data_IF_611846747824
#
_entry.id   IF_611846747824
#
_cell.length_a   1.000
_cell.length_b   1.000
_cell.length_c   1.000
_cell.angle_alpha   90.00
_cell.angle_beta   90.00
_cell.angle_gamma   90.00
#
_symmetry.space_group_name_H-M   'P 1'
#
loop_
_entity.id
_entity.type
_entity.pdbx_description
1 polymer ?
2 non-polymer ?
3 non-polymer ?
4 water ?
#
# COMPACT_ATOMS: atom_id res chain seq x y z
N UNK A 5 9.58 30.66 -12.95
CA UNK A 5 9.20 32.11 -12.86
C UNK A 5 8.28 32.50 -14.01
N UNK A 6 8.75 32.25 -15.24
CA UNK A 6 7.91 32.42 -16.42
C UNK A 6 6.87 31.29 -16.49
N UNK A 7 7.30 30.09 -16.11
CA UNK A 7 6.48 28.89 -16.20
C UNK A 7 5.25 28.94 -15.31
N UNK A 8 5.45 29.37 -14.06
CA UNK A 8 4.39 29.40 -13.02
C UNK A 8 3.09 30.02 -13.54
N UNK A 9 3.25 31.03 -14.38
CA UNK A 9 2.14 31.74 -15.00
C UNK A 9 1.25 30.81 -15.83
N UNK A 10 1.78 29.67 -16.25
CA UNK A 10 1.01 28.65 -16.99
C UNK A 10 -0.10 27.98 -16.15
N UNK A 11 0.00 28.10 -14.83
CA UNK A 11 -0.92 27.41 -13.93
C UNK A 11 -2.00 28.34 -13.40
N UNK A 12 -3.16 27.78 -13.07
CA UNK A 12 -4.19 28.50 -12.31
C UNK A 12 -3.59 29.19 -11.08
N UNK A 13 -4.16 30.33 -10.67
CA UNK A 13 -3.63 31.04 -9.50
C UNK A 13 -4.03 30.36 -8.19
N UNK A 14 -5.01 29.46 -8.25
CA UNK A 14 -5.44 28.67 -7.07
C UNK A 14 -4.42 27.64 -6.58
N UNK A 15 -3.36 27.45 -7.38
CA UNK A 15 -2.40 26.35 -7.18
C UNK A 15 -1.11 26.71 -6.46
N UNK A 16 -0.67 25.74 -5.68
CA UNK A 16 0.48 25.87 -4.83
C UNK A 16 1.65 25.06 -5.40
N UNK A 17 2.65 25.74 -5.94
CA UNK A 17 3.89 25.08 -6.41
C UNK A 17 5.09 25.29 -5.45
N UNK A 18 5.77 24.19 -5.14
CA UNK A 18 7.05 24.17 -4.45
C UNK A 18 7.94 23.27 -5.30
N UNK A 19 9.07 23.82 -5.76
CA UNK A 19 9.91 23.15 -6.77
C UNK A 19 11.39 23.33 -6.51
N UNK A 20 12.14 22.24 -6.65
CA UNK A 20 13.60 22.28 -6.52
C UNK A 20 14.22 21.37 -7.59
N UNK A 21 15.22 21.90 -8.29
CA UNK A 21 15.98 21.12 -9.31
C UNK A 21 17.46 21.34 -9.03
N UNK A 22 18.21 20.26 -8.89
CA UNK A 22 19.60 20.34 -8.56
C UNK A 22 20.40 19.23 -9.24
N UNK A 23 21.50 19.63 -9.86
CA UNK A 23 22.48 18.68 -10.42
C UNK A 23 22.93 17.70 -9.35
N UNK A 24 23.11 16.43 -9.72
CA UNK A 24 23.49 15.46 -8.71
C UNK A 24 24.88 15.84 -8.18
N UNK A 25 24.98 15.98 -6.87
CA UNK A 25 26.26 16.29 -6.23
C UNK A 25 26.63 17.76 -6.13
N UNK A 26 25.82 18.64 -6.76
CA UNK A 26 26.06 20.07 -6.72
C UNK A 26 25.73 20.69 -5.37
N UNK A 27 26.38 21.79 -5.04
CA UNK A 27 26.16 22.39 -3.73
C UNK A 27 24.97 23.33 -3.77
N UNK A 28 24.56 23.72 -4.97
CA UNK A 28 23.46 24.68 -5.13
C UNK A 28 22.49 24.28 -6.23
N UNK A 29 21.20 24.58 -6.03
CA UNK A 29 20.16 24.24 -7.00
C UNK A 29 20.10 25.15 -8.22
N UNK A 30 19.66 24.57 -9.34
CA UNK A 30 19.43 25.29 -10.57
C UNK A 30 18.12 26.04 -10.56
N UNK A 31 17.12 25.43 -9.92
CA UNK A 31 15.80 26.00 -9.72
C UNK A 31 15.43 25.81 -8.26
N UNK A 32 15.01 26.91 -7.62
CA UNK A 32 14.62 26.86 -6.22
C UNK A 32 13.43 27.77 -6.03
N UNK A 33 12.27 27.16 -5.89
CA UNK A 33 11.06 27.93 -5.76
C UNK A 33 10.18 27.44 -4.62
N UNK A 34 10.22 28.17 -3.50
CA UNK A 34 9.53 27.78 -2.27
C UNK A 34 9.91 26.35 -1.89
N UNK A 35 11.18 26.02 -2.05
CA UNK A 35 11.67 24.66 -1.79
C UNK A 35 11.63 24.22 -0.31
N UNK A 36 11.55 25.20 0.62
CA UNK A 36 11.49 24.87 2.06
C UNK A 36 10.06 24.76 2.57
N UNK A 37 9.12 25.07 1.69
CA UNK A 37 7.74 25.01 2.05
C UNK A 37 7.23 23.57 2.06
N UNK A 38 6.64 23.16 3.18
CA UNK A 38 6.19 21.79 3.37
C UNK A 38 4.87 21.48 2.65
N UNK A 39 4.81 20.29 2.03
CA UNK A 39 3.69 19.90 1.21
C UNK A 39 3.27 18.44 1.50
N UNK A 40 2.04 18.11 1.13
CA UNK A 40 1.57 16.74 1.09
C UNK A 40 2.34 15.99 -0.02
N UNK A 41 3.10 14.97 0.32
CA UNK A 41 3.87 14.24 -0.71
C UNK A 41 3.01 13.23 -1.49
N UNK A 42 1.90 12.75 -0.91
CA UNK A 42 1.16 11.64 -1.48
C UNK A 42 2.14 10.52 -1.82
N UNK A 43 1.98 9.83 -2.97
CA UNK A 43 2.76 8.59 -3.20
C UNK A 43 4.27 8.78 -3.38
N UNK A 44 4.78 10.02 -3.54
CA UNK A 44 6.24 10.22 -3.54
C UNK A 44 6.80 9.85 -2.19
N UNK A 45 5.93 9.70 -1.18
CA UNK A 45 6.37 9.16 0.13
C UNK A 45 7.04 7.80 -0.07
N UNK A 46 6.59 7.02 -1.05
CA UNK A 46 7.18 5.68 -1.32
C UNK A 46 8.71 5.68 -1.64
N UNK A 47 9.23 6.80 -2.11
CA UNK A 47 10.68 6.96 -2.35
C UNK A 47 11.45 6.79 -1.05
N UNK A 48 11.01 7.53 -0.03
CA UNK A 48 11.62 7.45 1.28
C UNK A 48 11.42 6.03 1.87
N UNK A 49 10.21 5.49 1.70
CA UNK A 49 9.96 4.14 2.22
C UNK A 49 10.90 3.11 1.60
N UNK A 50 11.08 3.20 0.29
CA UNK A 50 11.92 2.27 -0.44
C UNK A 50 13.35 2.42 0.08
N UNK A 51 13.81 3.67 0.25
CA UNK A 51 15.22 3.84 0.69
C UNK A 51 15.46 3.30 2.08
N UNK A 52 14.53 3.62 3.00
CA UNK A 52 14.65 3.23 4.41
C UNK A 52 14.61 1.71 4.48
N UNK A 53 13.77 1.10 3.64
CA UNK A 53 13.62 -0.35 3.60
C UNK A 53 14.89 -1.05 3.13
N UNK A 54 15.48 -0.54 2.05
CA UNK A 54 16.74 -1.14 1.55
C UNK A 54 17.82 -1.05 2.61
N UNK A 55 17.92 0.09 3.28
CA UNK A 55 18.97 0.23 4.29
C UNK A 55 18.71 -0.68 5.50
N UNK A 56 17.46 -0.71 5.98
CA UNK A 56 17.18 -1.45 7.20
C UNK A 56 17.03 -2.96 6.96
N UNK A 57 16.25 -3.33 5.97
CA UNK A 57 15.89 -4.73 5.75
C UNK A 57 16.81 -5.38 4.72
N UNK A 58 17.32 -4.58 3.78
CA UNK A 58 18.14 -5.07 2.67
C UNK A 58 17.34 -5.65 1.50
N UNK A 59 17.99 -5.72 0.34
CA UNK A 59 17.32 -6.11 -0.89
C UNK A 59 16.84 -7.58 -0.86
N UNK A 60 17.40 -8.39 0.05
CA UNK A 60 17.08 -9.83 0.09
C UNK A 60 16.05 -10.24 1.17
N UNK A 61 15.60 -9.30 1.99
CA UNK A 61 14.50 -9.54 2.92
C UNK A 61 13.31 -10.19 2.22
N UNK A 62 12.69 -11.16 2.89
CA UNK A 62 11.46 -11.76 2.40
C UNK A 62 10.45 -11.78 3.57
N UNK A 63 9.20 -11.46 3.28
CA UNK A 63 8.15 -11.65 4.30
C UNK A 63 7.97 -13.14 4.53
N UNK A 64 7.55 -13.52 5.74
CA UNK A 64 7.45 -14.94 6.06
C UNK A 64 6.14 -15.28 6.75
N UNK A 65 5.50 -16.37 6.31
CA UNK A 65 4.31 -16.87 6.95
C UNK A 65 4.60 -18.34 7.35
N UNK A 66 4.22 -18.76 8.57
CA UNK A 66 4.49 -20.15 8.96
C UNK A 66 3.30 -20.87 9.64
N UNK A 67 3.29 -22.19 9.55
CA UNK A 67 2.48 -23.01 10.46
C UNK A 67 3.44 -23.69 11.40
N UNK A 68 3.20 -23.49 12.69
CA UNK A 68 4.02 -24.03 13.76
C UNK A 68 3.20 -24.86 14.73
N UNK A 69 3.83 -25.91 15.26
CA UNK A 69 3.21 -26.74 16.27
C UNK A 69 3.91 -26.51 17.59
N UNK A 70 3.10 -26.33 18.62
CA UNK A 70 3.54 -26.26 20.01
C UNK A 70 2.95 -27.47 20.75
N UNK A 71 3.76 -28.52 20.89
CA UNK A 71 3.29 -29.75 21.50
C UNK A 71 3.82 -30.98 20.80
N UNK A 72 3.58 -32.15 21.42
CA UNK A 72 4.01 -33.43 20.89
C UNK A 72 3.00 -34.04 19.92
N UNK A 73 3.50 -34.60 18.83
CA UNK A 73 2.64 -35.29 17.87
C UNK A 73 2.62 -36.82 18.18
N UNK A 74 1.49 -37.29 18.72
CA UNK A 74 1.27 -38.69 19.05
C UNK A 74 0.21 -39.33 18.16
N UNK A 75 0.62 -40.25 17.28
CA UNK A 75 -0.36 -41.03 16.53
C UNK A 75 -1.20 -40.14 15.63
N UNK A 76 -0.54 -39.17 14.99
CA UNK A 76 -1.23 -38.21 14.12
C UNK A 76 -1.99 -37.12 14.84
N UNK A 77 -1.86 -37.08 16.17
CA UNK A 77 -2.59 -36.12 16.99
C UNK A 77 -1.62 -35.14 17.62
N UNK A 78 -1.80 -33.85 17.32
CA UNK A 78 -1.00 -32.80 17.97
C UNK A 78 -1.62 -32.54 19.34
N UNK A 79 -0.82 -32.77 20.37
CA UNK A 79 -1.29 -32.50 21.71
C UNK A 79 -0.77 -31.12 22.05
N UNK A 80 -1.62 -30.13 21.77
CA UNK A 80 -1.23 -28.72 21.86
C UNK A 80 -1.87 -27.88 20.76
N UNK A 81 -1.27 -26.73 20.48
CA UNK A 81 -1.85 -25.77 19.56
C UNK A 81 -1.18 -25.75 18.18
N UNK A 82 -1.97 -25.52 17.14
CA UNK A 82 -1.46 -25.10 15.83
C UNK A 82 -1.36 -23.58 15.83
N UNK A 83 -0.20 -23.05 15.43
CA UNK A 83 0.00 -21.59 15.38
C UNK A 83 0.20 -21.19 13.93
N UNK A 84 -0.67 -20.33 13.39
CA UNK A 84 -0.43 -19.81 12.05
C UNK A 84 0.16 -18.42 12.29
N UNK A 85 1.47 -18.28 12.07
CA UNK A 85 2.14 -17.03 12.39
C UNK A 85 2.25 -16.20 11.11
N UNK A 86 1.42 -15.15 11.04
CA UNK A 86 1.40 -14.28 9.88
C UNK A 86 2.51 -13.26 10.00
N UNK A 87 3.02 -12.78 8.87
CA UNK A 87 4.15 -11.87 8.88
C UNK A 87 4.01 -10.67 7.97
N UNK A 88 2.75 -10.29 7.69
CA UNK A 88 2.43 -9.07 6.95
C UNK A 88 2.82 -9.18 5.49
N UNK A 89 2.98 -10.43 5.00
CA UNK A 89 3.31 -10.65 3.57
C UNK A 89 2.18 -10.09 2.72
N UNK A 90 2.41 -9.02 1.93
CA UNK A 90 1.35 -8.39 1.11
C UNK A 90 0.89 -9.26 -0.07
N UNK A 91 1.67 -10.30 -0.36
CA UNK A 91 1.48 -11.10 -1.56
C UNK A 91 0.97 -12.50 -1.26
N UNK A 92 0.70 -12.80 0.02
CA UNK A 92 0.11 -14.10 0.39
C UNK A 92 -1.20 -14.38 -0.27
N UNK A 93 -1.38 -15.61 -0.80
CA UNK A 93 -2.66 -15.94 -1.48
C UNK A 93 -3.43 -17.12 -0.79
N UNK A 94 -4.75 -17.21 -0.97
CA UNK A 94 -5.54 -18.37 -0.46
C UNK A 94 -4.83 -19.68 -0.77
N UNK A 95 -4.37 -19.82 -2.01
CA UNK A 95 -3.77 -21.09 -2.39
C UNK A 95 -2.52 -21.39 -1.56
N UNK A 96 -1.81 -20.34 -1.09
CA UNK A 96 -0.63 -20.55 -0.21
C UNK A 96 -1.02 -21.16 1.13
N UNK A 97 -2.17 -20.77 1.64
CA UNK A 97 -2.63 -21.32 2.92
C UNK A 97 -2.98 -22.78 2.71
N UNK A 98 -3.73 -23.04 1.63
CA UNK A 98 -4.07 -24.40 1.21
C UNK A 98 -2.81 -25.27 1.12
N UNK A 99 -1.74 -24.73 0.52
CA UNK A 99 -0.43 -25.44 0.41
C UNK A 99 0.26 -25.70 1.72
N UNK A 100 0.27 -24.72 2.63
CA UNK A 100 0.86 -24.95 3.94
C UNK A 100 0.06 -26.03 4.68
N UNK A 101 -1.26 -25.99 4.58
CA UNK A 101 -2.10 -27.01 5.24
C UNK A 101 -1.85 -28.40 4.61
N UNK A 102 -1.66 -28.45 3.29
CA UNK A 102 -1.34 -29.72 2.65
C UNK A 102 -0.06 -30.28 3.26
N UNK A 103 0.92 -29.41 3.51
CA UNK A 103 2.22 -29.76 4.12
C UNK A 103 2.11 -30.19 5.58
N UNK A 104 1.25 -29.51 6.32
CA UNK A 104 0.94 -29.88 7.70
C UNK A 104 0.42 -31.33 7.76
N UNK A 105 -0.59 -31.62 6.96
CA UNK A 105 -1.16 -32.95 6.88
C UNK A 105 -0.08 -33.94 6.51
N UNK A 106 0.61 -33.66 5.41
CA UNK A 106 1.66 -34.55 4.94
C UNK A 106 2.70 -34.85 6.03
N UNK A 107 2.96 -33.90 6.94
CA UNK A 107 3.89 -34.16 8.05
C UNK A 107 3.35 -35.14 9.11
N UNK A 108 2.12 -35.59 8.94
CA UNK A 108 1.52 -36.58 9.86
C UNK A 108 0.49 -36.06 10.85
N UNK A 109 0.12 -34.77 10.76
CA UNK A 109 -0.92 -34.20 11.65
C UNK A 109 -2.33 -34.33 11.04
N UNK A 110 -3.18 -35.15 11.69
CA UNK A 110 -4.57 -35.36 11.26
C UNK A 110 -5.52 -34.67 12.18
N UNK A 111 -5.02 -34.33 13.36
CA UNK A 111 -5.89 -33.87 14.42
C UNK A 111 -5.15 -32.94 15.35
N UNK A 112 -5.83 -31.89 15.81
CA UNK A 112 -5.26 -30.99 16.81
C UNK A 112 -6.07 -31.05 18.10
N UNK A 113 -5.42 -31.51 19.16
CA UNK A 113 -6.05 -31.63 20.47
C UNK A 113 -5.75 -30.29 21.14
N UNK A 114 -6.43 -29.25 20.73
CA UNK A 114 -6.01 -27.90 21.12
C UNK A 114 -6.65 -26.84 20.28
N UNK A 115 -6.06 -25.64 20.35
CA UNK A 115 -6.59 -24.44 19.70
C UNK A 115 -5.87 -24.19 18.38
N UNK A 116 -6.50 -23.44 17.49
CA UNK A 116 -5.81 -22.97 16.29
C UNK A 116 -5.57 -21.50 16.52
N UNK A 117 -4.31 -21.10 16.53
CA UNK A 117 -3.99 -19.74 16.91
C UNK A 117 -3.59 -18.90 15.69
N UNK A 118 -4.21 -17.73 15.56
CA UNK A 118 -3.90 -16.81 14.47
C UNK A 118 -3.05 -15.74 15.06
N UNK A 119 -1.77 -15.90 14.80
CA UNK A 119 -0.79 -15.12 15.48
C UNK A 119 -0.45 -13.88 14.63
N UNK A 120 -0.70 -12.71 15.18
CA UNK A 120 -0.42 -11.45 14.49
C UNK A 120 0.58 -10.62 15.29
N UNK A 121 1.34 -11.27 16.18
CA UNK A 121 2.23 -10.59 17.15
C UNK A 121 3.35 -9.79 16.53
N UNK A 122 3.62 -10.04 15.25
CA UNK A 122 4.61 -9.23 14.50
C UNK A 122 4.31 -7.74 14.56
N UNK A 123 3.02 -7.43 14.58
CA UNK A 123 2.51 -6.07 14.56
C UNK A 123 1.67 -5.85 15.80
N UNK A 124 1.43 -4.58 16.13
CA UNK A 124 0.45 -4.27 17.17
C UNK A 124 -0.20 -2.92 16.86
N UNK A 125 -1.23 -2.62 17.63
CA UNK A 125 -2.02 -1.40 17.54
C UNK A 125 -2.80 -1.44 16.24
N UNK A 126 -3.34 -0.31 15.79
CA UNK A 126 -4.26 -0.28 14.67
C UNK A 126 -3.60 -0.61 13.33
N UNK A 127 -4.39 -1.19 12.42
CA UNK A 127 -3.91 -1.55 11.07
C UNK A 127 -4.06 -0.38 10.07
N UNK A 128 -4.48 0.77 10.57
CA UNK A 128 -4.69 1.96 9.75
C UNK A 128 -3.81 3.03 10.35
N UNK A 129 -3.03 3.70 9.50
CA UNK A 129 -2.16 4.76 9.93
C UNK A 129 -2.96 5.98 10.38
N UNK A 130 -2.39 6.80 11.27
CA UNK A 130 -2.98 8.09 11.58
C UNK A 130 -3.10 8.98 10.30
N UNK A 131 -4.21 9.68 10.17
CA UNK A 131 -4.36 10.63 9.07
C UNK A 131 -5.00 10.02 7.83
N UNK A 132 -5.30 8.73 7.86
CA UNK A 132 -6.09 8.15 6.75
C UNK A 132 -7.58 8.57 6.83
N UNK A 133 -8.14 9.01 5.70
CA UNK A 133 -9.56 9.42 5.62
C UNK A 133 -10.42 8.19 5.92
N UNK A 134 -11.36 8.35 6.82
CA UNK A 134 -12.25 7.21 7.17
C UNK A 134 -12.99 6.64 5.95
N UNK A 135 -13.42 7.49 5.06
CA UNK A 135 -14.35 7.06 3.97
C UNK A 135 -13.68 6.14 2.95
N UNK A 136 -12.35 6.11 2.96
CA UNK A 136 -11.63 5.25 2.02
C UNK A 136 -11.31 3.86 2.62
N UNK A 137 -11.67 3.62 3.89
CA UNK A 137 -11.22 2.42 4.60
C UNK A 137 -11.82 1.12 3.98
N UNK A 138 -12.99 1.24 3.35
CA UNK A 138 -13.60 0.07 2.68
C UNK A 138 -13.13 -0.13 1.26
N UNK A 139 -12.31 0.79 0.72
CA UNK A 139 -11.83 0.65 -0.67
C UNK A 139 -10.55 -0.18 -0.71
N UNK A 140 -10.39 -1.04 -1.73
CA UNK A 140 -9.17 -1.82 -1.81
C UNK A 140 -7.82 -1.06 -1.83
N UNK A 141 -7.76 0.13 -2.42
CA UNK A 141 -6.52 0.88 -2.43
C UNK A 141 -6.10 1.32 -1.04
N UNK A 142 -7.05 1.30 -0.11
CA UNK A 142 -6.75 1.68 1.27
C UNK A 142 -7.00 0.52 2.27
N UNK A 143 -6.92 -0.73 1.78
CA UNK A 143 -7.24 -1.89 2.63
C UNK A 143 -6.24 -1.92 3.78
N UNK A 144 -6.69 -2.09 5.03
CA UNK A 144 -5.73 -2.17 6.15
C UNK A 144 -4.63 -3.18 5.91
N UNK A 145 -3.39 -2.69 5.92
CA UNK A 145 -2.22 -3.53 5.67
C UNK A 145 -1.83 -4.29 6.95
N UNK A 146 -2.67 -5.23 7.31
CA UNK A 146 -2.55 -5.98 8.56
C UNK A 146 -1.44 -7.01 8.51
N UNK A 147 -1.09 -7.59 9.68
CA UNK A 147 -0.23 -8.79 9.70
C UNK A 147 -0.83 -9.93 8.91
N UNK A 148 -2.16 -10.06 8.99
CA UNK A 148 -2.82 -11.14 8.25
C UNK A 148 -3.43 -10.61 6.99
N UNK A 149 -2.81 -10.96 5.87
CA UNK A 149 -3.27 -10.56 4.52
C UNK A 149 -3.40 -11.81 3.65
N UNK A 150 -4.53 -11.92 2.98
CA UNK A 150 -4.75 -12.98 2.02
C UNK A 150 -5.43 -12.37 0.78
N UNK A 151 -4.79 -12.59 -0.37
CA UNK A 151 -5.31 -11.98 -1.64
C UNK A 151 -5.67 -10.51 -1.42
N UNK A 152 -4.69 -9.83 -0.83
CA UNK A 152 -4.64 -8.38 -0.69
C UNK A 152 -5.73 -7.85 0.20
N UNK A 153 -6.46 -8.75 0.89
CA UNK A 153 -7.53 -8.30 1.78
C UNK A 153 -8.61 -7.50 1.05
N UNK A 154 -8.93 -7.98 -0.15
CA UNK A 154 -9.90 -7.31 -1.03
C UNK A 154 -10.74 -8.43 -1.62
N UNK A 155 -12.05 -8.22 -1.72
CA UNK A 155 -12.97 -9.21 -2.28
C UNK A 155 -13.99 -8.47 -3.14
N UNK A 156 -14.78 -9.18 -3.93
CA UNK A 156 -15.71 -8.47 -4.79
C UNK A 156 -17.08 -9.12 -4.68
N UNK A 157 -18.09 -8.36 -5.08
CA UNK A 157 -19.44 -8.65 -4.81
C UNK A 157 -20.19 -8.14 -6.05
N UNK A 158 -21.37 -8.69 -6.32
CA UNK A 158 -22.23 -8.17 -7.40
C UNK A 158 -23.51 -7.70 -6.80
N UNK A 159 -23.91 -6.46 -7.09
CA UNK A 159 -25.18 -5.96 -6.59
C UNK A 159 -26.19 -5.90 -7.72
N UNK A 160 -27.33 -6.59 -7.52
CA UNK A 160 -28.40 -6.67 -8.52
C UNK A 160 -29.60 -5.88 -8.08
N UNK A 161 -30.13 -5.06 -8.98
CA UNK A 161 -31.38 -4.39 -8.65
C UNK A 161 -32.49 -5.43 -8.68
N UNK A 162 -33.52 -5.20 -7.86
CA UNK A 162 -34.70 -6.05 -7.85
C UNK A 162 -35.57 -5.78 -9.07
N UNK A 163 -36.17 -6.84 -9.64
CA UNK A 163 -37.15 -6.70 -10.75
C UNK A 163 -38.28 -5.69 -10.49
N UNK A 164 -38.87 -5.72 -9.29
CA UNK A 164 -39.86 -4.71 -8.89
C UNK A 164 -39.28 -3.61 -8.00
N UNK A 165 -39.40 -2.35 -8.42
CA UNK A 165 -39.02 -1.19 -7.61
C UNK A 165 -39.64 -1.18 -6.21
N UNK A 166 -38.84 -0.74 -5.24
CA UNK A 166 -39.26 -0.79 -3.85
C UNK A 166 -38.80 -2.07 -3.19
N UNK A 167 -38.54 -3.10 -4.00
CA UNK A 167 -37.97 -4.35 -3.48
C UNK A 167 -36.47 -4.21 -3.25
N UNK A 168 -35.99 -5.03 -2.30
CA UNK A 168 -34.61 -5.01 -1.80
C UNK A 168 -33.65 -5.47 -2.90
N UNK A 169 -32.68 -4.62 -3.26
CA UNK A 169 -31.60 -5.03 -4.16
C UNK A 169 -30.78 -6.16 -3.50
N UNK A 170 -30.27 -7.10 -4.29
CA UNK A 170 -29.67 -8.28 -3.70
C UNK A 170 -28.22 -8.55 -4.11
N UNK A 171 -27.49 -9.20 -3.22
CA UNK A 171 -26.04 -9.32 -3.35
C UNK A 171 -25.53 -10.74 -3.62
N UNK A 172 -24.74 -10.91 -4.67
CA UNK A 172 -24.07 -12.19 -4.84
C UNK A 172 -22.58 -12.07 -4.57
N UNK A 173 -22.07 -13.05 -3.83
CA UNK A 173 -20.66 -13.08 -3.49
C UNK A 173 -20.14 -14.51 -3.56
N UNK A 174 -18.94 -14.70 -4.06
CA UNK A 174 -18.34 -16.02 -4.19
C UNK A 174 -18.23 -16.72 -2.85
N UNK A 175 -18.50 -18.03 -2.87
CA UNK A 175 -18.49 -18.90 -1.71
C UNK A 175 -17.15 -18.81 -0.96
N UNK A 176 -16.08 -18.53 -1.68
CA UNK A 176 -14.74 -18.63 -1.09
C UNK A 176 -14.31 -17.37 -0.36
N UNK A 177 -15.22 -16.39 -0.22
CA UNK A 177 -14.91 -15.20 0.59
C UNK A 177 -15.64 -15.30 1.91
N UNK A 178 -14.90 -15.44 3.02
CA UNK A 178 -15.51 -15.50 4.34
C UNK A 178 -15.88 -14.10 4.83
N UNK A 179 -16.93 -13.55 4.22
CA UNK A 179 -17.50 -12.25 4.64
C UNK A 179 -19.01 -12.49 4.78
N UNK A 180 -19.73 -11.57 5.45
CA UNK A 180 -21.17 -11.68 5.57
C UNK A 180 -21.81 -10.43 5.01
N UNK A 181 -22.56 -10.57 3.92
CA UNK A 181 -23.17 -9.41 3.26
C UNK A 181 -24.65 -9.29 3.62
N UNK A 182 -25.08 -8.05 3.90
CA UNK A 182 -26.51 -7.78 4.08
C UNK A 182 -26.92 -6.62 3.16
N UNK A 183 -28.12 -6.70 2.58
CA UNK A 183 -28.60 -5.59 1.79
C UNK A 183 -29.81 -4.90 2.40
N UNK A 184 -29.70 -3.57 2.56
CA UNK A 184 -30.82 -2.73 2.95
C UNK A 184 -31.05 -1.67 1.86
N UNK A 185 -30.73 -2.07 0.63
CA UNK A 185 -30.73 -1.20 -0.55
C UNK A 185 -32.11 -1.26 -1.21
N UNK A 186 -32.73 -0.10 -1.37
CA UNK A 186 -34.05 -0.02 -1.98
C UNK A 186 -33.83 0.22 -3.46
N UNK A 187 -34.48 -0.59 -4.28
CA UNK A 187 -34.39 -0.45 -5.72
C UNK A 187 -35.32 0.67 -6.15
N UNK A 188 -34.81 1.63 -6.92
CA UNK A 188 -35.61 2.80 -7.31
C UNK A 188 -36.17 2.63 -8.72
N UNK A 189 -37.41 3.04 -8.91
CA UNK A 189 -37.99 3.10 -10.25
C UNK A 189 -37.14 4.04 -11.06
N UNK A 190 -36.93 3.73 -12.32
CA UNK A 190 -36.27 4.70 -13.18
C UNK A 190 -36.98 6.07 -13.11
N UNK A 191 -36.18 7.14 -13.05
CA UNK A 191 -36.69 8.50 -12.92
C UNK A 191 -37.14 8.97 -11.54
N UNK A 192 -36.90 8.16 -10.49
CA UNK A 192 -37.28 8.53 -9.12
C UNK A 192 -36.65 9.86 -8.71
N UNK A 193 -37.41 10.68 -8.00
CA UNK A 193 -36.89 11.93 -7.44
C UNK A 193 -35.77 11.65 -6.42
N UNK A 194 -35.82 10.47 -5.81
CA UNK A 194 -34.83 10.03 -4.85
C UNK A 194 -33.42 9.81 -5.39
N UNK A 195 -33.26 9.65 -6.69
CA UNK A 195 -31.97 9.17 -7.14
C UNK A 195 -30.85 10.23 -7.03
N UNK A 196 -31.22 11.53 -7.00
CA UNK A 196 -30.19 12.58 -6.99
C UNK A 196 -29.40 12.58 -5.68
N UNK A 197 -30.11 12.54 -4.55
CA UNK A 197 -29.44 12.64 -3.24
C UNK A 197 -29.45 11.40 -2.36
N UNK A 198 -29.99 10.29 -2.86
CA UNK A 198 -29.92 9.05 -2.12
C UNK A 198 -28.63 8.33 -2.46
N UNK A 199 -27.78 8.16 -1.47
CA UNK A 199 -26.45 7.56 -1.68
C UNK A 199 -26.57 6.03 -1.69
N UNK A 200 -25.61 5.36 -2.34
CA UNK A 200 -25.38 3.90 -2.21
C UNK A 200 -24.17 3.75 -1.29
N UNK A 201 -24.35 3.16 -0.12
CA UNK A 201 -23.29 3.17 0.87
C UNK A 201 -22.96 1.76 1.33
N UNK A 202 -21.71 1.61 1.77
CA UNK A 202 -21.26 0.43 2.46
C UNK A 202 -20.96 0.75 3.92
N UNK A 203 -21.48 -0.10 4.80
CA UNK A 203 -21.29 0.08 6.24
C UNK A 203 -20.69 -1.21 6.82
N UNK A 204 -19.39 -1.19 7.12
CA UNK A 204 -18.72 -2.38 7.73
C UNK A 204 -19.15 -2.58 9.17
N UNK A 205 -19.28 -3.84 9.56
CA UNK A 205 -19.57 -4.22 10.96
C UNK A 205 -18.49 -5.15 11.47
N UNK A 206 -18.68 -5.65 12.68
CA UNK A 206 -17.72 -6.61 13.22
C UNK A 206 -17.64 -7.94 12.42
N UNK A 207 -16.48 -8.57 12.44
CA UNK A 207 -16.31 -9.94 11.92
C UNK A 207 -16.59 -10.01 10.43
N UNK A 208 -16.11 -9.00 9.75
CA UNK A 208 -16.20 -8.93 8.28
C UNK A 208 -17.64 -9.00 7.79
N UNK A 209 -18.55 -8.36 8.55
CA UNK A 209 -19.91 -8.12 8.07
C UNK A 209 -19.96 -6.84 7.30
N UNK A 210 -20.71 -6.82 6.18
CA UNK A 210 -20.89 -5.58 5.48
C UNK A 210 -22.37 -5.39 5.17
N UNK A 211 -22.88 -4.18 5.41
CA UNK A 211 -24.28 -3.89 5.06
C UNK A 211 -24.30 -2.81 4.01
N UNK A 212 -25.02 -3.08 2.92
CA UNK A 212 -25.23 -2.11 1.86
C UNK A 212 -26.53 -1.34 2.13
N UNK A 213 -26.48 -0.02 2.05
CA UNK A 213 -27.69 0.77 2.33
C UNK A 213 -27.96 1.83 1.29
N UNK A 214 -29.17 2.37 1.31
CA UNK A 214 -29.51 3.47 0.45
C UNK A 214 -30.25 2.99 -0.78
N UNK A 215 -29.89 3.56 -1.92
CA UNK A 215 -30.69 3.34 -3.13
C UNK A 215 -29.89 2.92 -4.30
N UNK A 216 -30.52 2.09 -5.14
CA UNK A 216 -29.97 1.70 -6.42
C UNK A 216 -31.06 1.82 -7.50
N UNK A 217 -30.82 2.64 -8.53
CA UNK A 217 -31.76 2.71 -9.65
C UNK A 217 -31.80 1.36 -10.31
N UNK A 218 -32.96 0.99 -10.80
CA UNK A 218 -33.11 -0.21 -11.62
C UNK A 218 -32.05 -0.18 -12.70
N UNK A 219 -31.37 -1.30 -12.89
CA UNK A 219 -30.33 -1.43 -13.90
C UNK A 219 -30.40 -2.85 -14.44
N UNK A 220 -29.95 -3.02 -15.67
CA UNK A 220 -30.06 -4.27 -16.43
C UNK A 220 -28.98 -5.28 -16.06
N UNK A 221 -27.77 -4.79 -15.76
CA UNK A 221 -26.67 -5.65 -15.32
C UNK A 221 -26.39 -5.40 -13.84
N UNK A 222 -25.82 -6.39 -13.13
CA UNK A 222 -25.37 -6.14 -11.75
C UNK A 222 -24.32 -5.04 -11.63
N UNK A 223 -24.27 -4.38 -10.48
CA UNK A 223 -23.20 -3.43 -10.23
C UNK A 223 -22.06 -4.21 -9.57
N UNK A 224 -20.88 -4.23 -10.18
CA UNK A 224 -19.74 -4.86 -9.52
C UNK A 224 -19.06 -3.92 -8.50
N UNK A 225 -18.77 -4.46 -7.31
CA UNK A 225 -18.19 -3.68 -6.22
C UNK A 225 -17.08 -4.47 -5.60
N UNK A 226 -16.01 -3.77 -5.23
CA UNK A 226 -14.89 -4.42 -4.55
C UNK A 226 -14.69 -3.70 -3.22
N UNK A 227 -14.53 -4.48 -2.13
CA UNK A 227 -14.34 -3.90 -0.79
C UNK A 227 -13.11 -4.43 -0.08
N UNK A 228 -12.55 -3.65 0.85
CA UNK A 228 -11.45 -4.10 1.71
C UNK A 228 -11.98 -4.82 2.93
N UNK A 229 -11.31 -5.94 3.26
CA UNK A 229 -11.56 -6.70 4.50
C UNK A 229 -11.09 -5.78 5.63
N UNK A 230 -11.93 -5.57 6.63
CA UNK A 230 -11.62 -4.75 7.80
C UNK A 230 -10.90 -5.53 8.93
N UNK A 231 -11.11 -6.83 8.99
CA UNK A 231 -10.55 -7.64 10.07
C UNK A 231 -9.74 -8.77 9.45
N UNK A 232 -8.51 -8.44 9.11
CA UNK A 232 -7.61 -9.42 8.46
C UNK A 232 -7.39 -10.74 9.21
N UNK A 233 -7.21 -10.67 10.54
CA UNK A 233 -7.07 -11.90 11.35
C UNK A 233 -8.25 -12.86 11.26
N UNK A 234 -9.47 -12.32 11.37
CA UNK A 234 -10.66 -13.14 11.31
C UNK A 234 -10.81 -13.73 9.95
N UNK A 235 -10.53 -12.92 8.93
CA UNK A 235 -10.64 -13.37 7.54
C UNK A 235 -9.65 -14.52 7.25
N UNK A 236 -8.39 -14.30 7.59
CA UNK A 236 -7.34 -15.31 7.42
C UNK A 236 -7.64 -16.59 8.25
N UNK A 237 -8.11 -16.40 9.48
CA UNK A 237 -8.56 -17.53 10.30
C UNK A 237 -9.62 -18.37 9.65
N UNK A 238 -10.63 -17.72 9.11
CA UNK A 238 -11.73 -18.40 8.50
C UNK A 238 -11.19 -19.17 7.27
N UNK A 239 -10.29 -18.55 6.51
CA UNK A 239 -9.76 -19.29 5.36
C UNK A 239 -8.95 -20.51 5.83
N UNK A 240 -8.14 -20.33 6.86
CA UNK A 240 -7.33 -21.45 7.38
C UNK A 240 -8.23 -22.59 7.90
N UNK A 241 -9.31 -22.22 8.58
CA UNK A 241 -10.27 -23.18 9.11
C UNK A 241 -10.94 -23.96 7.99
N UNK A 242 -11.34 -23.25 6.94
CA UNK A 242 -11.84 -23.92 5.74
C UNK A 242 -10.79 -24.89 5.21
N UNK A 243 -9.56 -24.45 5.02
CA UNK A 243 -8.54 -25.34 4.44
C UNK A 243 -8.23 -26.55 5.35
N UNK A 244 -8.16 -26.32 6.65
CA UNK A 244 -7.98 -27.44 7.60
C UNK A 244 -9.05 -28.50 7.40
N UNK A 245 -10.32 -28.08 7.34
CA UNK A 245 -11.45 -29.02 7.20
C UNK A 245 -11.36 -29.78 5.91
N UNK A 246 -11.04 -29.07 4.82
CA UNK A 246 -10.95 -29.71 3.52
C UNK A 246 -9.88 -30.76 3.48
N UNK A 247 -8.78 -30.51 4.21
CA UNK A 247 -7.71 -31.50 4.25
C UNK A 247 -7.98 -32.62 5.31
N UNK A 248 -9.17 -32.60 5.89
CA UNK A 248 -9.62 -33.63 6.87
C UNK A 248 -9.00 -33.47 8.27
N UNK A 249 -8.35 -32.35 8.55
CA UNK A 249 -7.79 -32.08 9.88
C UNK A 249 -8.85 -31.53 10.79
N UNK A 250 -9.02 -32.15 11.97
CA UNK A 250 -9.97 -31.70 12.97
C UNK A 250 -9.21 -31.11 14.16
N UNK A 251 -9.90 -30.31 14.98
CA UNK A 251 -9.35 -29.77 16.22
C UNK A 251 -10.45 -29.66 17.29
N UNK A 252 -10.10 -29.78 18.56
CA UNK A 252 -11.12 -29.76 19.61
C UNK A 252 -11.46 -28.38 20.15
N UNK A 253 -10.58 -27.40 19.87
CA UNK A 253 -10.64 -26.12 20.53
C UNK A 253 -11.35 -25.12 19.67
N UNK A 254 -10.87 -23.88 19.67
CA UNK A 254 -11.41 -22.87 18.77
C UNK A 254 -10.29 -22.08 18.10
N UNK A 255 -10.71 -21.22 17.18
CA UNK A 255 -9.85 -20.28 16.52
C UNK A 255 -9.65 -19.08 17.43
N UNK A 256 -8.43 -18.86 17.90
CA UNK A 256 -8.15 -17.70 18.74
C UNK A 256 -7.07 -16.82 18.14
N UNK A 257 -7.18 -15.52 18.38
CA UNK A 257 -6.10 -14.64 17.98
C UNK A 257 -5.01 -14.66 19.03
N UNK A 258 -3.77 -14.62 18.58
CA UNK A 258 -2.62 -14.49 19.47
C UNK A 258 -1.89 -13.19 19.13
N UNK A 259 -1.87 -12.24 20.05
CA UNK A 259 -1.30 -10.90 19.78
C UNK A 259 0.01 -10.66 20.52
N UNK A 260 0.31 -11.49 21.52
CA UNK A 260 1.46 -11.27 22.39
C UNK A 260 2.71 -11.95 21.83
N UNK A 261 3.85 -11.27 21.90
CA UNK A 261 5.07 -11.91 21.45
C UNK A 261 5.28 -13.22 22.20
N UNK A 262 5.83 -14.20 21.49
CA UNK A 262 5.96 -15.55 21.99
C UNK A 262 7.07 -16.25 21.23
N UNK A 263 7.62 -17.29 21.83
CA UNK A 263 8.65 -18.10 21.16
C UNK A 263 8.05 -18.95 20.04
N UNK A 264 8.69 -19.01 18.88
CA UNK A 264 8.16 -19.82 17.79
C UNK A 264 8.07 -21.29 18.15
N UNK A 265 7.05 -21.95 17.61
CA UNK A 265 6.94 -23.40 17.70
C UNK A 265 7.86 -24.04 16.67
N UNK A 266 7.66 -25.34 16.44
CA UNK A 266 8.36 -26.05 15.39
C UNK A 266 7.72 -25.69 14.03
N UNK A 267 8.50 -25.14 13.11
CA UNK A 267 7.94 -24.74 11.81
C UNK A 267 7.70 -25.95 10.93
N UNK A 268 6.44 -26.24 10.66
CA UNK A 268 6.06 -27.40 9.85
C UNK A 268 5.80 -27.03 8.39
N UNK A 269 5.36 -25.79 8.16
CA UNK A 269 5.22 -25.32 6.79
C UNK A 269 5.52 -23.83 6.75
N UNK A 270 5.87 -23.32 5.57
CA UNK A 270 6.28 -21.91 5.42
C UNK A 270 6.12 -21.42 4.00
N UNK A 271 5.94 -20.09 3.89
CA UNK A 271 5.88 -19.43 2.59
C UNK A 271 6.62 -18.13 2.78
N UNK A 272 7.52 -17.84 1.84
CA UNK A 272 8.29 -16.59 1.81
C UNK A 272 7.93 -15.83 0.53
N UNK A 273 7.84 -14.52 0.65
CA UNK A 273 7.52 -13.64 -0.49
C UNK A 273 8.76 -13.61 -1.36
N UNK A 274 8.59 -13.11 -2.57
CA UNK A 274 9.69 -12.65 -3.40
C UNK A 274 10.61 -11.74 -2.57
N UNK A 275 11.88 -11.64 -2.93
CA UNK A 275 12.79 -10.75 -2.19
C UNK A 275 12.35 -9.26 -2.25
N UNK A 276 12.74 -8.50 -1.24
CA UNK A 276 12.33 -7.09 -1.12
C UNK A 276 12.65 -6.25 -2.34
N UNK A 277 13.80 -6.48 -2.94
CA UNK A 277 14.13 -5.67 -4.12
C UNK A 277 13.05 -5.82 -5.18
N UNK A 278 12.54 -7.06 -5.37
CA UNK A 278 11.46 -7.33 -6.31
C UNK A 278 10.16 -6.64 -5.93
N UNK A 279 9.83 -6.69 -4.64
CA UNK A 279 8.62 -6.05 -4.14
C UNK A 279 8.72 -4.54 -4.20
N UNK A 280 9.88 -3.98 -3.89
CA UNK A 280 9.99 -2.53 -3.96
C UNK A 280 9.85 -2.00 -5.42
N UNK A 281 10.30 -2.79 -6.40
CA UNK A 281 10.11 -2.46 -7.81
C UNK A 281 8.63 -2.46 -8.21
N UNK A 282 7.86 -3.46 -7.79
CA UNK A 282 6.41 -3.46 -7.98
C UNK A 282 5.86 -2.19 -7.29
N UNK A 283 6.27 -1.96 -6.04
CA UNK A 283 5.75 -0.86 -5.26
C UNK A 283 5.93 0.49 -5.98
N UNK A 284 7.10 0.69 -6.56
CA UNK A 284 7.50 1.98 -7.19
C UNK A 284 6.91 2.11 -8.59
N UNK A 285 6.85 0.99 -9.32
CA UNK A 285 6.25 0.97 -10.68
C UNK A 285 4.71 1.10 -10.67
N UNK A 286 4.06 0.61 -9.62
CA UNK A 286 2.58 0.58 -9.54
C UNK A 286 2.01 1.44 -8.42
N UNK A 287 2.88 2.02 -7.60
CA UNK A 287 2.48 2.82 -6.42
C UNK A 287 1.59 1.93 -5.58
N UNK A 288 2.13 0.76 -5.18
CA UNK A 288 1.35 -0.24 -4.41
C UNK A 288 1.37 0.14 -2.93
N UNK A 289 0.25 0.67 -2.45
CA UNK A 289 0.15 1.15 -1.05
C UNK A 289 0.39 -0.03 -0.06
N UNK A 290 -0.04 -1.23 -0.42
CA UNK A 290 -0.04 -2.30 0.59
C UNK A 290 1.38 -2.75 0.81
N UNK A 291 2.16 -2.81 -0.29
CA UNK A 291 3.58 -3.20 -0.14
C UNK A 291 4.27 -2.11 0.67
N UNK A 292 3.90 -0.86 0.39
CA UNK A 292 4.57 0.31 1.04
C UNK A 292 4.34 0.27 2.54
N UNK A 293 3.11 0.02 2.94
CA UNK A 293 2.70 0.10 4.34
C UNK A 293 3.05 -1.13 5.19
N UNK A 294 3.04 -2.34 4.58
CA UNK A 294 3.56 -3.52 5.31
C UNK A 294 5.03 -3.35 5.51
N UNK A 295 5.76 -2.90 4.46
CA UNK A 295 7.21 -2.59 4.59
C UNK A 295 7.42 -1.60 5.69
N UNK A 296 6.57 -0.58 5.74
CA UNK A 296 6.79 0.53 6.69
C UNK A 296 6.73 0.06 8.14
N UNK A 297 5.70 -0.69 8.50
CA UNK A 297 5.67 -1.18 9.87
C UNK A 297 6.72 -2.27 10.11
N UNK A 298 7.10 -3.00 9.06
CA UNK A 298 8.21 -3.98 9.21
C UNK A 298 9.56 -3.31 9.60
N UNK A 299 9.86 -2.16 9.02
CA UNK A 299 11.04 -1.36 9.34
C UNK A 299 11.12 -1.05 10.82
N UNK A 300 10.00 -0.60 11.41
CA UNK A 300 9.98 -0.28 12.84
C UNK A 300 10.20 -1.52 13.68
N UNK A 301 9.49 -2.58 13.33
CA UNK A 301 9.69 -3.86 13.99
C UNK A 301 11.16 -4.28 13.98
N UNK A 302 11.75 -4.34 12.78
CA UNK A 302 13.18 -4.63 12.62
C UNK A 302 14.15 -3.68 13.33
N UNK A 303 13.91 -2.38 13.32
CA UNK A 303 14.89 -1.48 13.92
C UNK A 303 14.85 -1.55 15.42
N UNK A 304 13.66 -1.70 15.99
CA UNK A 304 13.55 -1.58 17.44
C UNK A 304 13.24 -2.87 18.17
N UNK A 305 13.00 -3.96 17.42
CA UNK A 305 12.68 -5.26 18.03
C UNK A 305 11.48 -5.17 18.97
N UNK A 306 10.40 -4.63 18.43
CA UNK A 306 9.13 -4.48 19.14
C UNK A 306 8.10 -4.84 18.09
N UNK A 307 6.86 -5.20 18.47
CA UNK A 307 5.78 -5.38 17.49
C UNK A 307 5.64 -4.10 16.69
N UNK A 308 5.56 -4.23 15.37
CA UNK A 308 5.59 -3.08 14.52
C UNK A 308 4.32 -2.25 14.66
N UNK A 309 4.51 -0.95 14.86
CA UNK A 309 3.42 0.01 14.88
C UNK A 309 3.72 1.18 13.96
N UNK A 310 2.71 2.02 13.72
CA UNK A 310 2.90 3.19 12.87
C UNK A 310 3.91 4.13 13.49
N UNK A 311 3.85 4.30 14.81
CA UNK A 311 4.77 5.24 15.47
C UNK A 311 6.21 4.70 15.40
N UNK A 312 6.36 3.41 15.62
CA UNK A 312 7.68 2.76 15.52
C UNK A 312 8.24 2.92 14.10
N UNK A 313 7.39 2.69 13.10
CA UNK A 313 7.78 2.92 11.70
C UNK A 313 8.26 4.35 11.50
N UNK A 314 7.51 5.36 11.95
CA UNK A 314 7.90 6.76 11.71
C UNK A 314 9.25 7.11 12.37
N UNK A 315 9.41 6.72 13.63
CA UNK A 315 10.66 6.95 14.38
C UNK A 315 11.81 6.25 13.65
N UNK A 316 11.60 5.02 13.23
CA UNK A 316 12.67 4.23 12.58
C UNK A 316 13.11 4.90 11.26
N UNK A 317 12.15 5.33 10.43
CA UNK A 317 12.49 5.93 9.13
C UNK A 317 13.27 7.23 9.37
N UNK A 318 12.79 8.05 10.30
CA UNK A 318 13.47 9.28 10.68
C UNK A 318 14.90 8.98 11.08
N UNK A 319 15.07 7.94 11.90
CA UNK A 319 16.40 7.59 12.42
C UNK A 319 17.32 7.10 11.31
N UNK A 320 16.78 6.26 10.41
CA UNK A 320 17.54 5.59 9.36
C UNK A 320 18.04 6.70 8.47
N UNK A 321 17.14 7.63 8.13
CA UNK A 321 17.50 8.70 7.21
C UNK A 321 18.60 9.56 7.83
N UNK A 322 18.51 9.81 9.13
CA UNK A 322 19.49 10.69 9.78
C UNK A 322 20.86 10.03 9.90
N UNK A 323 20.85 8.80 10.38
CA UNK A 323 22.04 8.16 10.85
C UNK A 323 22.74 7.44 9.71
N UNK A 324 21.97 6.81 8.81
CA UNK A 324 22.58 6.11 7.67
C UNK A 324 22.65 6.95 6.38
N UNK A 325 21.76 7.92 6.19
CA UNK A 325 21.72 8.64 4.93
C UNK A 325 22.14 10.09 5.10
N UNK A 326 22.47 10.45 6.34
CA UNK A 326 22.88 11.80 6.69
C UNK A 326 21.86 12.87 6.32
N UNK A 327 20.57 12.51 6.33
CA UNK A 327 19.49 13.45 6.11
C UNK A 327 18.77 13.62 7.44
N UNK A 328 18.86 14.82 7.97
CA UNK A 328 18.03 15.22 9.10
C UNK A 328 16.74 15.83 8.54
N UNK A 329 15.61 15.13 8.72
CA UNK A 329 14.37 15.57 8.11
C UNK A 329 13.69 16.68 8.90
N UNK A 330 14.26 17.03 10.06
CA UNK A 330 13.76 18.16 10.84
C UNK A 330 12.29 18.01 11.18
N UNK A 331 11.53 19.06 10.83
CA UNK A 331 10.09 19.14 11.14
C UNK A 331 9.16 18.32 10.20
N UNK A 332 9.74 17.57 9.27
CA UNK A 332 8.97 16.66 8.41
C UNK A 332 8.09 15.77 9.29
N UNK A 333 6.91 15.42 8.80
CA UNK A 333 6.10 14.43 9.46
C UNK A 333 5.94 13.26 8.50
N UNK A 334 6.36 12.07 8.96
CA UNK A 334 6.19 10.82 8.25
C UNK A 334 5.17 10.05 9.05
N UNK A 335 4.06 9.71 8.41
CA UNK A 335 2.95 9.05 9.09
C UNK A 335 2.75 7.63 8.59
N UNK A 336 3.13 7.37 7.33
CA UNK A 336 3.04 6.03 6.83
C UNK A 336 4.10 5.74 5.74
N UNK A 337 4.01 4.59 5.09
CA UNK A 337 4.92 4.27 3.97
C UNK A 337 4.40 4.63 2.58
N UNK A 338 3.10 4.56 2.42
CA UNK A 338 2.50 4.70 1.09
C UNK A 338 2.26 6.16 0.62
N UNK A 339 2.17 7.08 1.59
CA UNK A 339 1.71 8.46 1.39
C UNK A 339 0.19 8.66 1.41
N UNK A 340 -0.55 7.62 1.79
CA UNK A 340 -2.01 7.76 1.93
C UNK A 340 -2.36 8.80 2.99
N UNK A 341 -1.60 8.82 4.09
CA UNK A 341 -1.97 9.69 5.20
C UNK A 341 -1.90 11.16 4.85
N UNK A 342 -2.92 11.90 5.29
CA UNK A 342 -2.94 13.34 5.11
C UNK A 342 -2.08 14.04 6.16
N UNK A 343 -1.52 13.28 7.09
CA UNK A 343 -0.57 13.86 8.06
C UNK A 343 0.86 13.99 7.48
N UNK A 344 1.16 13.29 6.38
CA UNK A 344 2.53 13.27 5.82
C UNK A 344 2.79 14.68 5.36
N UNK A 345 3.95 15.24 5.73
CA UNK A 345 4.25 16.66 5.40
C UNK A 345 5.74 16.80 5.24
N UNK A 346 6.17 17.24 4.05
CA UNK A 346 7.59 17.32 3.67
C UNK A 346 7.85 18.42 2.60
N UNK A 347 8.97 19.10 2.76
CA UNK A 347 9.43 20.13 1.83
C UNK A 347 10.27 19.52 0.72
N UNK A 348 10.19 20.09 -0.50
CA UNK A 348 11.09 19.69 -1.61
C UNK A 348 12.54 19.61 -1.21
N UNK A 349 12.99 20.56 -0.37
CA UNK A 349 14.38 20.60 0.08
C UNK A 349 14.78 19.35 0.84
N UNK A 350 13.86 18.85 1.69
CA UNK A 350 14.09 17.62 2.39
C UNK A 350 14.07 16.43 1.45
N UNK A 351 13.05 16.30 0.60
CA UNK A 351 13.03 15.18 -0.34
C UNK A 351 14.25 15.25 -1.28
N UNK A 352 14.72 16.46 -1.60
CA UNK A 352 15.94 16.61 -2.45
C UNK A 352 17.12 15.94 -1.79
N UNK A 353 17.24 16.06 -0.46
CA UNK A 353 18.38 15.43 0.22
C UNK A 353 18.29 13.91 0.11
N UNK A 354 17.06 13.42 0.17
CA UNK A 354 16.79 12.00 -0.03
C UNK A 354 17.21 11.60 -1.45
N UNK A 355 16.74 12.32 -2.48
CA UNK A 355 17.12 12.03 -3.89
C UNK A 355 18.63 12.12 -4.15
N UNK A 356 19.27 13.12 -3.55
CA UNK A 356 20.74 13.29 -3.70
C UNK A 356 21.44 12.07 -3.15
N UNK A 357 21.02 11.60 -1.98
CA UNK A 357 21.64 10.40 -1.40
C UNK A 357 21.45 9.20 -2.32
N UNK A 358 20.22 9.03 -2.79
CA UNK A 358 19.92 7.91 -3.70
C UNK A 358 20.84 8.01 -4.93
N UNK A 359 20.91 9.17 -5.58
CA UNK A 359 21.71 9.27 -6.82
C UNK A 359 23.20 8.96 -6.55
N UNK A 360 23.72 9.55 -5.48
CA UNK A 360 25.09 9.31 -5.04
C UNK A 360 25.37 7.84 -4.73
N UNK A 361 24.38 7.08 -4.25
CA UNK A 361 24.64 5.69 -3.89
C UNK A 361 23.97 4.73 -4.86
N UNK A 362 23.62 5.21 -6.05
CA UNK A 362 22.75 4.39 -6.85
C UNK A 362 23.43 3.13 -7.35
N UNK A 363 24.76 3.17 -7.55
CA UNK A 363 25.45 1.93 -7.97
C UNK A 363 25.32 0.86 -6.90
N UNK A 364 25.12 1.28 -5.66
CA UNK A 364 24.91 0.35 -4.54
C UNK A 364 23.47 -0.12 -4.37
N UNK A 365 22.54 0.83 -4.50
CA UNK A 365 21.14 0.53 -4.17
C UNK A 365 20.41 -0.13 -5.31
N UNK A 366 20.88 0.14 -6.52
CA UNK A 366 20.15 -0.16 -7.78
C UNK A 366 18.71 0.36 -7.61
N UNK A 367 18.61 1.64 -7.37
CA UNK A 367 17.34 2.27 -7.00
C UNK A 367 16.66 2.87 -8.20
N UNK A 368 17.39 3.69 -8.96
CA UNK A 368 16.79 4.50 -10.02
C UNK A 368 16.11 3.66 -11.07
N UNK A 369 16.67 2.49 -11.34
CA UNK A 369 16.05 1.59 -12.33
C UNK A 369 14.65 1.10 -11.91
N UNK A 370 14.34 1.18 -10.62
CA UNK A 370 13.05 0.74 -10.08
C UNK A 370 11.95 1.78 -10.28
N UNK A 371 12.31 3.05 -10.48
CA UNK A 371 11.31 4.13 -10.64
C UNK A 371 10.72 4.06 -12.02
N UNK A 372 9.48 4.50 -12.18
CA UNK A 372 8.84 4.57 -13.48
C UNK A 372 9.75 5.32 -14.45
N UNK A 373 9.97 4.77 -15.64
CA UNK A 373 10.76 5.47 -16.68
C UNK A 373 9.79 6.07 -17.70
N UNK A 374 9.90 7.39 -17.89
CA UNK A 374 8.99 8.10 -18.75
C UNK A 374 8.96 7.52 -20.17
N UNK A 375 7.76 7.29 -20.68
CA UNK A 375 7.57 6.72 -22.03
C UNK A 375 7.62 5.20 -22.07
N UNK A 376 7.82 4.54 -20.91
CA UNK A 376 7.91 3.08 -20.85
C UNK A 376 6.86 2.55 -19.90
N UNK A 377 6.54 1.27 -20.01
CA UNK A 377 5.55 0.61 -19.15
C UNK A 377 5.75 1.09 -17.69
N UNK A 378 4.69 1.66 -17.10
CA UNK A 378 4.70 2.14 -15.67
C UNK A 378 3.83 3.39 -15.51
N UNK A 379 3.93 4.07 -14.36
CA UNK A 379 3.13 5.27 -14.11
C UNK A 379 3.43 6.48 -15.03
N UNK A 380 4.55 6.42 -15.74
CA UNK A 380 4.95 7.52 -16.64
C UNK A 380 4.99 7.03 -18.10
N UNK A 381 4.31 5.93 -18.38
CA UNK A 381 4.21 5.45 -19.76
C UNK A 381 3.84 6.57 -20.72
N UNK A 382 2.84 7.37 -20.36
CA UNK A 382 2.50 8.57 -21.11
C UNK A 382 2.03 9.67 -20.17
N UNK A 383 2.93 10.61 -19.92
CA UNK A 383 2.55 11.79 -19.18
C UNK A 383 2.81 12.90 -20.15
N UNK A 384 1.73 13.55 -20.57
CA UNK A 384 1.75 14.41 -21.73
C UNK A 384 2.81 15.49 -21.64
N UNK A 385 2.98 16.08 -20.46
CA UNK A 385 3.98 17.11 -20.23
C UNK A 385 5.36 16.59 -20.56
N UNK A 386 5.68 15.39 -20.07
CA UNK A 386 7.02 14.84 -20.26
C UNK A 386 7.18 14.44 -21.71
N UNK A 387 6.16 13.81 -22.28
CA UNK A 387 6.25 13.40 -23.67
C UNK A 387 6.50 14.61 -24.55
N UNK A 388 5.69 15.65 -24.37
CA UNK A 388 5.82 16.87 -25.20
C UNK A 388 7.10 17.62 -24.93
N UNK A 389 7.66 17.46 -23.73
CA UNK A 389 8.92 18.11 -23.41
C UNK A 389 10.08 17.42 -24.12
N UNK A 390 9.81 16.24 -24.69
CA UNK A 390 10.84 15.47 -25.37
C UNK A 390 11.72 14.65 -24.44
N UNK A 391 11.23 14.35 -23.22
CA UNK A 391 12.05 13.68 -22.24
C UNK A 391 11.70 12.22 -21.96
N UNK A 392 10.92 11.59 -22.83
CA UNK A 392 10.70 10.15 -22.65
C UNK A 392 12.09 9.52 -22.67
N UNK A 393 12.32 8.55 -21.78
CA UNK A 393 13.58 7.85 -21.70
C UNK A 393 14.59 8.62 -20.90
N UNK A 394 14.27 9.84 -20.53
CA UNK A 394 15.21 10.70 -19.81
C UNK A 394 14.86 10.97 -18.34
N UNK A 395 13.61 10.66 -17.96
CA UNK A 395 13.13 10.92 -16.60
C UNK A 395 12.75 9.60 -15.95
N UNK A 396 13.28 9.38 -14.73
CA UNK A 396 12.93 8.32 -13.84
C UNK A 396 12.37 8.99 -12.58
N UNK A 397 11.09 8.80 -12.32
CA UNK A 397 10.47 9.59 -11.25
C UNK A 397 9.26 8.93 -10.65
N UNK A 398 9.02 9.22 -9.37
CA UNK A 398 7.84 8.73 -8.69
C UNK A 398 6.72 9.80 -8.72
N UNK A 399 5.49 9.42 -9.09
CA UNK A 399 4.36 10.35 -9.06
C UNK A 399 3.72 10.33 -7.66
N UNK A 400 2.98 11.40 -7.35
CA UNK A 400 2.13 11.43 -6.14
C UNK A 400 0.90 12.20 -6.63
N UNK A 401 -0.19 11.49 -6.91
CA UNK A 401 -1.40 12.03 -7.56
C UNK A 401 -2.64 11.83 -6.70
N UNK A 402 -3.46 12.88 -6.66
CA UNK A 402 -4.70 12.93 -5.89
C UNK A 402 -5.53 13.91 -6.69
N UNK A 403 -6.82 14.02 -6.42
CA UNK A 403 -7.58 15.12 -7.05
C UNK A 403 -6.86 16.42 -6.68
N UNK A 404 -6.43 17.18 -7.68
CA UNK A 404 -5.83 18.48 -7.40
C UNK A 404 -4.37 18.44 -6.98
N UNK A 405 -3.76 17.25 -7.02
CA UNK A 405 -2.35 17.09 -6.64
C UNK A 405 -1.59 16.40 -7.76
N UNK A 406 -0.47 17.00 -8.16
CA UNK A 406 0.36 16.52 -9.25
C UNK A 406 1.84 16.56 -8.88
N UNK A 407 2.27 15.66 -7.99
CA UNK A 407 3.62 15.69 -7.46
C UNK A 407 4.48 14.82 -8.36
N UNK A 408 5.72 15.23 -8.53
CA UNK A 408 6.72 14.37 -9.20
C UNK A 408 8.02 14.49 -8.45
N UNK A 409 8.66 13.36 -8.14
CA UNK A 409 10.00 13.36 -7.53
C UNK A 409 10.87 12.34 -8.22
N UNK A 410 12.06 12.79 -8.67
CA UNK A 410 13.00 11.84 -9.26
C UNK A 410 14.18 12.48 -9.96
N UNK A 411 14.54 11.92 -11.11
CA UNK A 411 15.78 12.32 -11.79
C UNK A 411 15.51 12.50 -13.28
N UNK A 412 16.27 13.43 -13.88
CA UNK A 412 16.27 13.63 -15.32
C UNK A 412 17.71 13.69 -15.82
N UNK A 413 17.95 13.06 -16.97
CA UNK A 413 19.25 13.18 -17.64
C UNK A 413 19.07 14.21 -18.73
N UNK A 414 19.92 15.23 -18.74
CA UNK A 414 19.75 16.34 -19.65
C UNK A 414 20.46 16.12 -20.98
N UNK A 415 20.19 17.04 -21.90
CA UNK A 415 20.78 17.06 -23.25
C UNK A 415 22.29 16.86 -23.23
N UNK A 416 22.95 17.45 -22.23
CA UNK A 416 24.39 17.31 -22.09
C UNK A 416 24.82 16.11 -21.25
N UNK A 417 23.85 15.27 -20.88
CA UNK A 417 24.13 13.99 -20.17
C UNK A 417 24.40 14.11 -18.68
N UNK A 418 24.07 15.25 -18.11
CA UNK A 418 24.20 15.43 -16.68
C UNK A 418 22.90 14.96 -16.03
N UNK A 419 23.00 14.40 -14.83
CA UNK A 419 21.82 13.97 -14.13
C UNK A 419 21.41 15.03 -13.10
N UNK A 420 20.15 15.38 -13.14
CA UNK A 420 19.61 16.32 -12.19
C UNK A 420 18.51 15.65 -11.36
N UNK A 421 18.46 15.97 -10.09
CA UNK A 421 17.39 15.50 -9.22
C UNK A 421 16.36 16.65 -9.16
N UNK A 422 15.08 16.29 -9.05
CA UNK A 422 14.01 17.29 -9.00
C UNK A 422 12.86 16.84 -8.06
N UNK A 423 12.23 17.84 -7.41
CA UNK A 423 11.02 17.62 -6.61
C UNK A 423 10.04 18.69 -7.05
N UNK A 424 8.91 18.24 -7.59
CA UNK A 424 7.82 19.09 -8.01
C UNK A 424 6.64 18.77 -7.12
N UNK A 425 6.37 19.67 -6.16
CA UNK A 425 5.17 19.53 -5.34
C UNK A 425 4.17 20.60 -5.73
N UNK A 426 3.08 20.14 -6.35
CA UNK A 426 2.09 20.98 -7.00
C UNK A 426 0.69 20.52 -6.60
N UNK A 427 -0.05 21.41 -5.93
CA UNK A 427 -1.37 21.08 -5.41
C UNK A 427 -2.44 22.11 -5.64
N UNK A 428 -3.63 21.78 -5.14
CA UNK A 428 -4.82 22.63 -5.31
C UNK A 428 -5.12 22.88 -6.78
N UNK A 429 -4.55 22.09 -7.66
CA UNK A 429 -4.90 22.09 -9.07
C UNK A 429 -6.28 21.44 -9.20
N UNK A 430 -7.27 22.02 -8.51
CA UNK A 430 -8.65 21.76 -8.83
C UNK A 430 -8.92 22.72 -9.99
N UNK A 431 -7.90 22.86 -10.84
CA UNK A 431 -7.74 23.99 -11.77
C UNK A 431 -7.35 25.21 -10.94
N UNK A 440 -6.65 19.29 -17.73
CA UNK A 440 -5.32 18.78 -18.11
C UNK A 440 -4.75 19.48 -19.36
N UNK A 441 -4.66 20.81 -19.27
CA UNK A 441 -3.97 21.65 -20.26
C UNK A 441 -2.92 22.51 -19.57
N UNK A 442 -3.27 23.32 -18.56
CA UNK A 442 -2.27 24.10 -17.83
C UNK A 442 -1.15 23.23 -17.23
N UNK A 443 -1.51 22.09 -16.66
CA UNK A 443 -0.49 21.18 -16.15
C UNK A 443 0.46 20.75 -17.27
N UNK A 444 -0.10 20.30 -18.40
CA UNK A 444 0.71 19.86 -19.53
C UNK A 444 1.62 20.98 -20.03
N UNK A 445 1.05 22.17 -20.16
CA UNK A 445 1.82 23.30 -20.62
C UNK A 445 2.94 23.69 -19.66
N UNK A 446 2.69 23.57 -18.36
CA UNK A 446 3.71 23.87 -17.34
C UNK A 446 4.84 22.85 -17.43
N UNK A 447 4.47 21.59 -17.40
CA UNK A 447 5.48 20.52 -17.38
C UNK A 447 6.28 20.43 -18.70
N UNK A 448 5.59 20.65 -19.84
CA UNK A 448 6.25 20.67 -21.17
C UNK A 448 7.35 21.69 -21.18
N UNK A 449 7.02 22.90 -20.73
CA UNK A 449 8.00 23.97 -20.67
C UNK A 449 9.08 23.68 -19.66
N UNK A 450 8.69 23.28 -18.46
CA UNK A 450 9.63 23.11 -17.40
C UNK A 450 10.62 22.03 -17.71
N UNK A 451 10.14 20.82 -18.03
CA UNK A 451 11.05 19.71 -18.32
C UNK A 451 11.87 19.93 -19.60
N UNK A 452 11.26 20.56 -20.61
CA UNK A 452 11.97 20.93 -21.87
C UNK A 452 13.17 21.83 -21.54
N UNK A 453 12.93 22.90 -20.78
CA UNK A 453 13.96 23.79 -20.24
C UNK A 453 15.08 23.10 -19.48
N UNK A 454 14.73 22.26 -18.49
CA UNK A 454 15.75 21.55 -17.72
C UNK A 454 16.60 20.66 -18.62
N UNK A 455 15.95 19.97 -19.56
CA UNK A 455 16.65 18.98 -20.37
C UNK A 455 17.63 19.68 -21.33
N UNK A 456 17.15 20.69 -22.04
CA UNK A 456 18.00 21.30 -23.09
C UNK A 456 18.93 22.43 -22.61
N UNK A 457 18.63 23.03 -21.45
CA UNK A 457 19.44 24.10 -20.86
C UNK A 457 20.44 23.67 -19.77
N UNK A 458 20.61 22.38 -19.64
CA UNK A 458 21.57 21.83 -18.71
C UNK A 458 22.21 20.64 -19.40
X LIG B 1 -2.26 4.57 -7.94
X LIG B 1 -1.69 5.86 -7.83
X LIG B 1 -1.05 6.30 -6.72
X LIG B 1 -1.25 5.71 -5.37
X LIG B 1 -2.66 4.54 -5.29
X LIG B 1 -2.23 3.57 -6.78
X LIG B 1 -1.22 6.75 -4.22
X LIG B 1 -1.59 6.71 -9.09
X LIG B 1 -2.31 7.86 -9.12
X LIG B 1 -0.59 6.62 -9.78
X LIG B 1 -0.15 7.86 -4.46
X LIG B 1 -0.40 9.07 -4.49
X LIG B 1 -2.60 8.20 -2.85
X LIG B 1 -2.55 7.30 -3.87
X LIG B 1 -1.59 8.56 -2.25
X LIG B 1 -3.39 4.39 -8.96
X LIG B 1 -4.67 4.71 -8.63
X LIG B 1 -5.45 3.47 -8.60
X LIG B 1 -6.42 3.35 -7.47
X LIG B 1 -6.07 3.24 -9.89
X LIG B 1 -5.21 8.50 -3.00
X LIG B 1 -5.45 7.61 -4.01
X LIG B 1 -6.76 7.47 -4.33
X LIG B 1 -7.69 8.48 -3.30
X LIG B 1 -6.33 9.06 -2.47
X LIG B 1 -3.45 7.81 -10.03
X LIG B 1 -2.62 8.08 -12.20
X LIG B 1 -3.29 8.71 -11.17
X LIG B 1 -3.03 6.95 -12.53
X LIG B 1 -1.42 8.76 -12.92
X LIG B 1 -1.96 9.98 -13.67
X LIG B 1 -0.36 9.19 -11.90
X LIG B 1 -0.77 7.79 -13.94
X LIG B 1 -3.97 8.83 -2.44
X LIG B 1 -3.96 9.76 -1.40
X LIG B 1 -2.81 10.17 -0.71
X LIG B 1 -2.93 11.50 0.02
X LIG B 1 -7.29 6.65 -5.27
X LIG C 1 16.40 7.88 -16.48
X LIG C 1 16.75 6.54 -16.62
X LIG C 1 17.46 8.42 -15.56
X LIG C 1 18.65 8.28 -16.31
X LIG C 1 17.22 9.90 -15.31
X LIG C 1 18.39 10.46 -14.80
#
# INVERSE_FOLDING_TARGET
MANVDEYITQLPAGANLALMVQKVGASAPAIDYHSQQMALPASTQKVITALAALIQLGPDFRFTTTLETKGNVENGVLKGDLVARFGADPTLKRQDIRNMVATLKKSGVNQIDGNVLIDTSIFASHDKAPGWPWNDMTQCFSAPPAAAIVDRNCFSVSLYSAPKPGDMAFIRVASYYPVTMFSQVRTLPRGSAEAQYCELDVVPGDLNRFTLTGCLPQRSEPLPLAFAVQDGASYAGAILKYELKQAGITWSGTLLRQTQVNEPGTVVASKQSAPLHDLLKIMLKKSDNMIADTVFRMIGHARFNVPGTWRAGSDAVRQILRQQAGVDIGNTIIADGSGLSRHNLIAPATMMQVLQYIAQHDNELNFISMLPLAGYDGSLQYRAGLHQAGVDGKVSAKTGSLQGVYNLAGFITTASGQRMAFVQYLSGYAVEPADQRNRRIPLVRFESRLYKDIYQNN
FXM C1 C2 N3 C4 S5 C6 C7 C8 O9 O10 C11 O12 C13 N14 O15 C16 O17 C18 N19 O20 C21 N22 C23 S24 C25 C26 C27 O28 O29 C30 C31 C32 C33 C34 C35 C36 C37 N38
GOL C1 O1 C2 O2 C3 O3
#
